data_IF_068016316423
#
_entry.id   IF_068016316423
#
_cell.length_a   1.000
_cell.length_b   1.000
_cell.length_c   1.000
_cell.angle_alpha   90.00
_cell.angle_beta   90.00
_cell.angle_gamma   90.00
#
_symmetry.space_group_name_H-M   'P 1'
#
loop_
_entity.id
_entity.type
_entity.pdbx_description
1 polymer ?
#
# COMPACT_ATOMS: atom_id res chain seq x y z
N UNK A 1 -28.52 -14.71 12.11
CA UNK A 1 -28.23 -13.66 10.62
C UNK A 1 -26.71 -14.18 10.85
N UNK A 2 -26.30 -14.60 9.72
CA UNK A 2 -24.85 -14.65 9.15
C UNK A 2 -24.22 -13.83 9.32
N UNK A 3 -23.57 -13.43 9.74
CA UNK A 3 -22.14 -12.33 9.59
C UNK A 3 -21.85 -12.24 7.98
N UNK A 4 -21.96 -11.21 6.85
CA UNK A 4 -21.27 -11.29 6.17
C UNK A 4 -19.84 -10.94 6.60
N UNK A 5 -19.34 -11.60 5.94
CA UNK A 5 -17.54 -12.21 5.74
C UNK A 5 -16.89 -11.27 5.02
N UNK A 6 -16.66 -9.98 5.00
CA UNK A 6 -15.62 -9.87 3.46
C UNK A 6 -14.24 -10.11 3.83
N UNK A 7 -13.59 -10.35 2.80
CA UNK A 7 -12.63 -10.93 2.43
C UNK A 7 -11.98 -9.61 1.85
N UNK A 8 -10.64 -8.95 1.72
CA UNK A 8 -10.10 -8.28 1.92
C UNK A 8 -8.78 -8.66 1.14
N UNK A 9 -7.88 -8.85 0.10
CA UNK A 9 -6.74 -8.94 0.10
C UNK A 9 -5.80 -7.84 -0.83
N UNK A 10 -4.48 -7.98 -0.02
CA UNK A 10 -3.84 -6.65 -0.58
C UNK A 10 -2.23 -7.53 -0.61
N UNK A 11 -1.99 -7.29 -2.38
CA UNK A 11 -0.69 -7.34 -2.82
C UNK A 11 0.60 -6.43 -2.36
N UNK A 12 1.46 -6.62 -1.80
CA UNK A 12 2.72 -5.31 -1.57
C UNK A 12 3.82 -5.44 -1.83
N UNK A 13 4.20 -5.15 -3.43
CA UNK A 13 5.64 -5.53 -4.09
C UNK A 13 6.66 -4.43 -3.61
N UNK A 14 7.57 -4.63 -3.18
CA UNK A 14 8.67 -3.96 -3.15
C UNK A 14 9.79 -3.31 -4.32
N UNK A 15 9.42 -2.03 -4.47
CA UNK A 15 10.10 -1.86 -5.89
C UNK A 15 11.87 -1.10 -5.82
N UNK A 16 11.73 -1.48 -4.90
CA UNK A 16 12.94 -0.56 -4.17
C UNK A 16 13.04 0.56 -3.02
N UNK A 17 14.93 0.95 -2.78
CA UNK A 17 14.62 1.73 -0.99
C UNK A 17 13.22 1.21 -0.14
N UNK A 18 13.16 2.61 -0.25
CA UNK A 18 11.45 2.53 0.65
C UNK A 18 10.22 3.00 -0.11
N UNK A 19 9.93 2.66 -1.28
CA UNK A 19 9.48 2.50 -2.27
C UNK A 19 8.48 0.61 -1.85
N UNK A 20 7.48 1.12 -2.38
CA UNK A 20 6.46 -0.15 -2.26
C UNK A 20 5.09 0.06 -3.20
N UNK A 21 4.57 -1.17 -3.77
CA UNK A 21 3.31 -0.84 -4.45
C UNK A 21 2.47 -1.58 -3.83
N UNK A 22 1.45 -0.87 -3.59
CA UNK A 22 0.17 -1.83 -2.85
C UNK A 22 -1.01 -1.92 -3.84
N UNK A 23 -1.46 -3.53 -3.83
CA UNK A 23 -2.88 -3.37 -5.07
C UNK A 23 -3.70 -4.22 -4.15
N UNK A 24 -5.03 -4.00 -4.57
CA UNK A 24 -6.38 -4.35 -3.77
C UNK A 24 -6.98 -5.16 -4.41
N UNK A 25 -7.12 -6.21 -4.21
CA UNK A 25 -8.05 -7.63 -4.91
C UNK A 25 -9.44 -7.28 -5.88
N UNK A 26 -9.37 -6.10 -5.65
CA UNK A 26 -11.15 -5.81 -5.53
C UNK A 26 -10.79 -4.33 -6.54
N UNK A 27 -9.86 -4.11 -6.71
CA UNK A 27 -9.66 -2.35 -7.80
C UNK A 27 -8.60 -2.80 -8.44
N UNK A 28 -8.60 -1.49 -9.66
CA UNK A 28 -7.33 -1.92 -10.47
C UNK A 28 -6.35 -0.97 -9.87
N UNK A 29 -6.93 -0.17 -8.92
CA UNK A 29 -5.68 0.95 -8.63
C UNK A 29 -4.76 0.25 -7.63
N UNK A 30 -3.88 0.89 -8.04
CA UNK A 30 -2.21 0.54 -7.33
C UNK A 30 -1.74 2.12 -6.49
N UNK A 31 -1.34 1.75 -5.32
CA UNK A 31 -0.69 2.67 -4.70
C UNK A 31 0.71 3.01 -4.65
N UNK A 32 1.35 3.79 -4.75
CA UNK A 32 2.87 4.17 -4.41
C UNK A 32 3.00 4.59 -3.24
N UNK A 33 3.59 3.55 -2.27
CA UNK A 33 4.35 4.06 -0.93
C UNK A 33 5.27 4.10 -0.95
N UNK A 34 5.88 5.38 -0.37
CA UNK A 34 6.96 5.69 -0.08
C UNK A 34 7.34 6.82 1.25
N UNK A 35 8.56 6.71 1.68
CA UNK A 35 8.62 6.91 2.98
C UNK A 35 9.47 8.37 2.45
N UNK A 36 9.29 9.85 3.31
CA UNK A 36 9.96 11.27 3.42
C UNK A 36 11.56 10.60 3.38
N UNK A 37 11.78 11.29 3.19
CA UNK A 37 13.73 12.25 3.67
C UNK A 37 13.71 11.75 5.05
N UNK A 38 14.50 11.25 5.75
CA UNK A 38 15.77 10.91 5.23
C UNK A 38 15.65 9.36 4.21
N UNK A 39 14.92 8.50 4.73
CA UNK A 39 14.73 7.30 4.53
C UNK A 39 14.43 6.95 2.79
N UNK A 40 13.20 8.16 2.18
CA UNK A 40 12.73 7.49 1.08
C UNK A 40 12.44 8.94 0.56
N UNK A 41 12.01 9.49 -0.40
CA UNK A 41 11.83 10.56 -1.29
C UNK A 41 10.44 11.29 -1.18
N UNK A 42 9.41 10.51 -0.69
CA UNK A 42 8.06 11.33 -0.20
C UNK A 42 7.22 11.03 -1.35
N UNK A 43 7.77 10.25 -2.50
CA UNK A 43 7.22 10.26 -4.11
C UNK A 43 5.17 9.29 -3.77
N UNK A 44 5.17 9.23 -2.76
CA UNK A 44 3.47 8.57 -2.48
C UNK A 44 3.57 9.04 -1.30
N UNK A 45 2.12 8.48 -0.86
CA UNK A 45 1.62 8.24 0.91
C UNK A 45 2.34 7.42 1.67
N UNK A 46 2.56 7.69 2.99
CA UNK A 46 3.85 7.51 3.51
C UNK A 46 2.64 6.62 4.45
N UNK A 47 3.27 5.22 4.80
CA UNK A 47 2.50 4.22 5.77
C UNK A 47 2.31 4.08 7.38
N UNK A 48 3.57 5.45 7.66
CA UNK A 48 3.31 5.49 9.44
C UNK A 48 2.95 6.96 9.17
N UNK A 49 2.72 7.46 8.32
CA UNK A 49 1.91 8.91 8.70
C UNK A 49 0.80 8.75 8.75
N UNK A 50 0.01 7.55 9.08
CA UNK A 50 -1.67 7.29 8.86
C UNK A 50 -1.94 6.92 10.24
#
# INVERSE_FOLDING_TARGET
>A
MASEENTFITELSWIGGYEFKAKFNGSDMSILIDEPEPLGRGAGPNASRL
#
